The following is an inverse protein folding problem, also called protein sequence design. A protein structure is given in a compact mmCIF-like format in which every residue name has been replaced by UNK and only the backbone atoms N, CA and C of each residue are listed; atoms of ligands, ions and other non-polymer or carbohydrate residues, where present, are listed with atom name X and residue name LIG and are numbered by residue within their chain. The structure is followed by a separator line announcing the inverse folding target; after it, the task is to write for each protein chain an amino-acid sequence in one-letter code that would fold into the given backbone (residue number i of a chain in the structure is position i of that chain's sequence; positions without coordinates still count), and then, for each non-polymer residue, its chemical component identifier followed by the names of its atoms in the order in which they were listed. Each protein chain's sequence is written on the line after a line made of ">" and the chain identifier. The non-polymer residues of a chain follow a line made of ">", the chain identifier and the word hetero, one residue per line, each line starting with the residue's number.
data_IF_085099059759
#
_entry.id   IF_085099059759
#
_cell.length_a   1.000
_cell.length_b   1.000
_cell.length_c   1.000
_cell.angle_alpha   90.00
_cell.angle_beta   90.00
_cell.angle_gamma   90.00
#
_symmetry.space_group_name_H-M   'P 1'
#
loop_
_entity.id
_entity.type
_entity.pdbx_description
1 polymer ?
#
# COMPACT_ATOMS: atom_id res chain seq x y z
N UNK A 1 3.60 -6.13 13.90
CA UNK A 1 4.53 -6.31 12.58
C UNK A 1 4.38 -8.15 12.30
N UNK A 2 5.10 -8.91 13.67
CA UNK A 2 5.79 -10.57 13.34
C UNK A 2 5.11 -11.12 13.18
N UNK A 3 3.52 -11.01 13.23
CA UNK A 3 2.67 -11.90 12.45
C UNK A 3 2.08 -11.65 10.85
N UNK A 4 2.32 -10.07 11.24
CA UNK A 4 1.86 -9.77 9.22
C UNK A 4 3.28 -10.42 8.22
N UNK A 5 4.54 -10.70 8.90
CA UNK A 5 5.59 -11.16 8.07
C UNK A 5 5.78 -12.44 8.58
N UNK A 6 5.34 -13.67 8.75
CA UNK A 6 5.00 -14.86 8.71
C UNK A 6 4.75 -15.55 7.34
N UNK A 7 4.11 -15.08 6.33
CA UNK A 7 4.55 -15.08 4.66
C UNK A 7 5.62 -15.22 3.84
N UNK A 8 5.86 -15.65 3.07
CA UNK A 8 7.42 -15.61 1.99
C UNK A 8 7.52 -14.23 1.42
N UNK A 9 6.36 -13.88 1.09
CA UNK A 9 6.70 -11.78 0.60
C UNK A 9 5.14 -11.18 0.67
N UNK A 10 5.74 -10.20 0.82
CA UNK A 10 4.69 -9.18 1.08
C UNK A 10 4.40 -8.16 0.06
N UNK A 11 3.19 -8.53 -0.63
CA UNK A 11 2.53 -7.69 -1.82
C UNK A 11 2.82 -6.56 -1.91
N UNK A 12 3.08 -5.86 -3.08
CA UNK A 12 3.10 -4.30 -3.77
C UNK A 12 2.20 -3.48 -2.74
N UNK A 13 0.65 -4.54 -2.79
CA UNK A 13 -0.53 -3.52 -2.33
C UNK A 13 0.15 -3.53 -0.65
N UNK A 14 0.45 -4.37 0.01
CA UNK A 14 0.73 -4.39 1.57
C UNK A 14 2.20 -3.53 1.81
N UNK A 15 2.65 -3.51 1.08
CA UNK A 15 4.14 -2.46 1.12
C UNK A 15 3.26 -1.07 1.33
N UNK A 16 2.92 -0.60 0.44
CA UNK A 16 1.55 0.75 -0.29
C UNK A 16 0.96 1.18 0.96
N UNK A 17 -0.06 0.36 1.52
CA UNK A 17 -0.66 0.53 2.79
C UNK A 17 0.45 0.65 4.04
N UNK A 18 1.07 0.28 3.88
CA UNK A 18 1.98 -0.03 5.34
C UNK A 18 2.85 1.87 5.19
N UNK A 19 3.06 1.80 4.37
CA UNK A 19 3.48 3.50 4.19
C UNK A 19 2.66 4.70 3.81
N UNK A 20 1.84 4.35 3.54
CA UNK A 20 0.28 5.56 3.92
C UNK A 20 -0.15 5.64 4.58
N UNK A 21 -0.39 4.40 5.97
CA UNK A 21 -1.16 4.64 7.29
C UNK A 21 0.09 4.63 7.68
N UNK A 22 1.31 4.69 8.10
CA UNK A 22 2.60 4.89 8.94
C UNK A 22 2.96 6.53 8.90
N UNK A 23 2.74 7.07 7.61
CA UNK A 23 3.03 8.65 7.78
C UNK A 23 3.55 9.01 6.53
N UNK A 24 2.25 10.10 5.83
CA UNK A 24 2.29 10.33 4.10
C UNK A 24 3.60 10.03 3.21
N UNK A 25 3.98 8.86 2.71
CA UNK A 25 4.53 8.68 1.66
C UNK A 25 5.16 9.63 0.67
N UNK A 26 5.87 10.57 1.55
CA UNK A 26 7.01 11.41 0.86
C UNK A 26 8.83 10.76 1.42
N UNK A 27 9.49 11.06 0.24
CA UNK A 27 10.87 10.51 1.06
C UNK A 27 11.51 11.55 2.09
N UNK A 28 10.49 12.46 2.49
CA UNK A 28 10.87 13.40 3.80
C UNK A 28 10.46 12.86 4.36
N UNK A 29 9.43 11.94 4.31
CA UNK A 29 8.40 11.81 5.97
C UNK A 29 9.28 10.27 6.76
N UNK A 30 9.90 10.64 7.76
CA UNK A 30 10.69 9.12 8.60
C UNK A 30 9.65 8.07 9.14
N UNK A 31 8.87 8.41 9.31
CA UNK A 31 7.75 7.44 10.38
C UNK A 31 7.62 6.15 9.96
N UNK A 32 7.78 5.69 8.91
CA UNK A 32 7.64 4.34 7.99
C UNK A 32 8.65 4.05 7.99
N UNK A 33 9.70 4.73 7.76
CA UNK A 33 11.34 4.16 8.16
C UNK A 33 11.61 3.90 9.78
N UNK A 34 11.24 5.01 10.04
CA UNK A 34 11.27 4.72 11.96
C UNK A 34 10.91 3.31 12.28
N UNK A 35 9.03 3.50 11.71
CA UNK A 35 8.48 1.94 12.32
C UNK A 35 9.22 0.97 12.06
N UNK A 36 9.39 0.64 11.00
CA UNK A 36 10.56 -0.49 10.40
C UNK A 36 12.20 -0.71 11.39
N UNK A 37 12.46 0.41 11.75
CA UNK A 37 13.93 0.28 12.74
C UNK A 37 13.96 -0.22 13.72
N UNK A 38 12.21 0.46 14.91
CA UNK A 38 11.62 0.44 15.88
C UNK A 38 11.47 -1.31 15.87
N UNK A 39 10.88 -1.68 15.38
CA UNK A 39 10.59 -3.03 14.83
C UNK A 39 11.61 -4.22 14.81
N UNK A 40 12.72 -4.08 14.09
CA UNK A 40 13.81 -4.48 14.07
C UNK A 40 14.70 -4.55 15.40
N UNK A 41 14.11 -3.69 15.63
CA UNK A 41 15.47 -3.28 17.27
C UNK A 41 14.48 -4.35 18.30
N UNK A 42 13.03 -4.25 18.41
CA UNK A 42 12.19 -5.16 18.87
C UNK A 42 12.62 -6.31 19.07
N UNK A 43 13.15 -6.94 17.80
CA UNK A 43 13.28 -8.29 17.48
C UNK A 43 14.63 -8.57 17.88
N UNK A 44 15.36 -7.60 17.86
CA UNK A 44 17.00 -7.77 18.33
C UNK A 44 16.69 -7.98 19.89
N UNK A 45 16.15 -7.42 20.53
CA UNK A 45 15.91 -7.52 21.92
C UNK A 45 15.06 -8.64 22.48
N UNK A 46 14.70 -9.73 21.87
CA UNK A 46 13.94 -10.63 22.16
C UNK A 46 14.73 -11.49 22.28
N UNK A 47 15.32 -11.99 21.18
CA UNK A 47 16.14 -12.89 20.85
C UNK A 47 17.63 -12.70 20.91
N UNK A 48 18.80 -13.75 21.35
CA UNK A 48 19.98 -13.92 21.34
C UNK A 48 20.44 -14.06 20.03
N UNK A 49 21.76 -13.83 19.67
CA UNK A 49 22.11 -13.58 18.25
C UNK A 49 22.57 -15.08 17.84
N UNK A 50 22.39 -14.71 16.31
CA UNK A 50 20.98 -14.64 15.82
C UNK A 50 19.37 -14.79 16.27
N UNK A 51 18.55 -13.87 15.75
CA UNK A 51 16.87 -14.39 16.13
C UNK A 51 16.86 -15.26 15.52
N UNK A 52 15.41 -16.18 15.02
CA UNK A 52 15.20 -17.36 14.61
C UNK A 52 14.37 -16.55 13.18
N UNK A 53 15.09 -17.10 12.15
CA UNK A 53 14.00 -16.85 10.84
C UNK A 53 14.89 -15.35 10.53
N UNK A 54 15.94 -14.70 10.99
CA UNK A 54 17.17 -13.94 11.01
C UNK A 54 17.05 -13.03 8.80
N UNK A 55 17.35 -14.57 8.31
CA UNK A 55 17.48 -14.19 7.14
C UNK A 55 15.70 -13.60 6.35
N UNK A 56 14.87 -14.20 6.76
CA UNK A 56 13.34 -14.21 6.55
C UNK A 56 12.72 -12.21 7.20
N UNK A 57 12.99 -11.98 7.84
CA UNK A 57 13.37 -10.72 8.64
C UNK A 57 14.20 -10.00 7.83
N UNK A 58 15.31 -9.57 7.25
CA UNK A 58 15.96 -9.12 6.75
C UNK A 58 15.22 -9.06 5.38
N UNK A 59 15.03 -10.25 4.63
CA UNK A 59 14.21 -10.23 3.30
C UNK A 59 13.19 -9.58 3.62
N UNK A 60 12.00 -8.95 3.80
CA UNK A 60 11.39 -8.29 4.83
C UNK A 60 11.55 -7.04 4.58
N UNK A 61 12.68 -6.68 5.76
CA UNK A 61 12.65 -5.55 5.56
C UNK A 61 13.46 -4.85 4.53
N UNK A 62 14.41 -5.73 3.14
CA UNK A 62 15.49 -5.01 2.05
C UNK A 62 13.62 -4.73 1.15
N UNK A 63 12.78 -5.94 1.36
CA UNK A 63 11.39 -5.55 -0.09
C UNK A 63 10.81 -4.16 0.56
N UNK A 64 10.69 -3.68 1.51
CA UNK A 64 10.21 -2.66 2.19
C UNK A 64 10.53 -1.63 2.02
N UNK A 65 12.18 -1.30 2.15
CA UNK A 65 13.10 0.08 2.00
C UNK A 65 12.90 0.19 0.27
N UNK A 66 13.31 -1.14 -0.38
CA UNK A 66 13.41 -0.96 -1.87
C UNK A 66 12.36 -0.54 -2.27
N UNK A 67 11.15 -0.24 -1.54
CA UNK A 67 9.75 0.38 -2.14
C UNK A 67 9.69 1.71 -2.01
N UNK A 68 10.49 2.00 -0.87
CA UNK A 68 10.49 3.54 -0.20
C UNK A 68 11.89 4.38 -0.88
N UNK A 69 13.12 3.16 -1.36
CA UNK A 69 14.68 3.76 -1.94
C UNK A 69 14.39 4.03 -3.57
N UNK A 70 13.73 3.47 -4.15
CA UNK A 70 13.69 3.64 -5.28
C UNK A 70 12.86 4.51 -6.06
N UNK A 71 13.47 5.51 -7.26
CA UNK A 71 12.24 6.61 -7.79
C UNK A 71 11.04 6.02 -8.16
N UNK A 72 10.80 5.04 -8.44
CA UNK A 72 9.49 4.02 -8.78
C UNK A 72 8.62 4.57 -7.18
N UNK A 73 8.95 4.35 -6.07
CA UNK A 73 7.89 4.44 -5.00
C UNK A 73 7.78 5.67 -4.56
N UNK A 74 8.64 6.88 -4.68
CA UNK A 74 8.38 7.84 -4.69
C UNK A 74 7.22 8.55 -5.64
N UNK A 75 7.63 8.25 -6.91
CA UNK A 75 6.31 8.32 -7.79
C UNK A 75 4.29 7.54 -7.31
N UNK A 76 4.77 6.24 -7.34
CA UNK A 76 3.48 5.75 -7.03
C UNK A 76 3.04 6.43 -5.83
N UNK A 77 3.46 6.66 -4.60
CA UNK A 77 2.90 7.36 -3.51
C UNK A 77 2.59 8.48 -3.72
N UNK A 78 2.98 9.29 -4.60
CA UNK A 78 2.52 11.07 -4.67
C UNK A 78 1.32 10.60 -6.21
N UNK A 79 1.07 9.81 -6.57
CA UNK A 79 0.13 9.32 -7.64
C UNK A 79 -0.95 9.73 -7.81
N UNK A 80 -1.84 10.41 -7.86
CA UNK A 80 -3.56 10.58 -8.29
C UNK A 80 -4.33 9.45 -8.95
N UNK A 81 -5.20 8.90 -8.10
CA UNK A 81 -6.01 8.04 -8.83
C UNK A 81 -6.56 8.25 -10.54
N UNK A 82 -6.29 7.02 -11.15
CA UNK A 82 -6.36 7.46 -12.72
C UNK A 82 -7.90 7.91 -13.00
N UNK A 83 -8.60 7.84 -12.60
CA UNK A 83 -10.54 8.29 -12.25
C UNK A 83 -10.13 9.67 -11.00
N UNK A 84 -11.11 10.43 -11.11
CA UNK A 84 -11.50 11.52 -10.27
C UNK A 84 -13.06 11.80 -10.20
N UNK A 85 -13.24 11.90 -8.41
CA UNK A 85 -14.83 11.19 -8.34
C UNK A 85 -16.29 11.97 -8.63
N UNK A 86 -15.36 12.90 -9.77
CA UNK A 86 -16.89 13.23 -10.85
C UNK A 86 -16.66 11.83 -11.87
N UNK A 87 -16.22 11.43 -12.14
CA UNK A 87 -15.92 10.58 -13.26
C UNK A 87 -16.74 9.50 -12.75
N UNK A 88 -16.37 8.85 -11.14
CA UNK A 88 -17.00 7.65 -10.75
C UNK A 88 -18.07 7.79 -10.54
N UNK A 89 -18.91 8.88 -10.09
CA UNK A 89 -20.28 9.37 -10.30
C UNK A 89 -20.95 9.12 -11.38
N UNK A 90 -20.59 10.16 -12.89
CA UNK A 90 -21.04 9.91 -14.06
C UNK A 90 -21.46 8.64 -14.30
N UNK A 91 -20.50 7.61 -14.46
CA UNK A 91 -20.09 6.23 -15.19
C UNK A 91 -20.80 5.36 -14.18
N UNK A 92 -20.55 5.64 -13.15
CA UNK A 92 -21.30 4.29 -12.41
C UNK A 92 -22.49 4.59 -11.60
N UNK A 93 -23.06 5.93 -12.19
CA UNK A 93 -23.87 6.57 -11.67
C UNK A 93 -24.07 6.71 -9.97
N UNK A 94 -22.98 6.81 -9.49
CA UNK A 94 -23.00 7.06 -8.08
C UNK A 94 -23.63 8.29 -7.22
N UNK A 95 -24.48 8.23 -6.08
CA UNK A 95 -24.96 9.38 -5.46
C UNK A 95 -22.86 10.24 -4.73
N UNK A 96 -22.97 11.22 -4.80
CA UNK A 96 -22.30 11.71 -3.60
C UNK A 96 -22.63 10.93 -2.36
N UNK A 97 -21.20 10.59 -2.01
CA UNK A 97 -20.80 10.02 -0.69
C UNK A 97 -19.43 9.47 -0.51
N UNK A 98 -19.15 8.60 0.94
CA UNK A 98 -18.38 7.99 1.45
C UNK A 98 -17.20 6.85 0.75
N UNK A 99 -18.52 6.07 -0.23
CA UNK A 99 -18.30 5.08 -1.09
C UNK A 99 -16.91 5.38 -2.42
N UNK A 100 -17.56 6.84 -2.75
CA UNK A 100 -16.68 7.28 -3.80
C UNK A 100 -14.90 7.55 -3.53
N UNK A 101 -14.98 8.26 -1.76
CA UNK A 101 -13.67 7.82 -1.08
C UNK A 101 -12.93 6.21 -1.19
N UNK A 102 -14.15 5.45 -0.89
CA UNK A 102 -13.10 4.39 -0.81
C UNK A 102 -13.00 3.94 -1.85
N UNK A 103 -13.70 3.95 -3.40
CA UNK A 103 -13.27 3.42 -4.66
C UNK A 103 -12.23 3.91 -4.89
N UNK A 104 -11.76 5.24 -4.87
CA UNK A 104 -10.83 6.51 -5.53
C UNK A 104 -9.66 5.80 -4.39
N UNK A 105 -9.79 5.14 -3.02
CA UNK A 105 -8.52 4.65 -2.31
C UNK A 105 -8.06 3.60 -2.69
N UNK A 106 -8.97 2.11 -3.38
CA UNK A 106 -9.27 1.24 -3.91
C UNK A 106 -8.09 0.87 -5.02
N UNK A 107 -8.43 2.29 -5.91
CA UNK A 107 -8.11 2.08 -7.22
C UNK A 107 -6.62 3.18 -7.32
N UNK A 108 -5.99 3.60 -5.83
CA UNK A 108 -4.84 4.28 -5.95
C UNK A 108 -4.27 2.91 -5.28
N UNK A 109 -4.27 1.93 -4.92
CA UNK A 109 -4.15 1.26 -4.43
C UNK A 109 -3.30 0.04 -5.67
N UNK A 110 -4.26 -0.18 -6.10
CA UNK A 110 -4.39 -1.29 -7.45
C UNK A 110 -3.13 -0.44 -8.43
N UNK A 111 -3.50 0.94 -8.44
CA UNK A 111 -2.10 1.39 -9.35
C UNK A 111 -1.19 1.78 -8.92
N UNK A 112 -1.17 1.81 -7.91
CA UNK A 112 0.44 1.86 -6.74
C UNK A 112 1.09 0.68 -7.16
N UNK A 113 0.04 -0.88 -6.98
CA UNK A 113 0.44 -2.11 -6.79
C UNK A 113 1.01 -2.15 -8.62
N UNK A 114 0.54 -1.83 -9.83
CA UNK A 114 0.59 -1.83 -11.01
C UNK A 114 -0.52 -2.84 -11.79
N UNK A 115 -1.01 -3.32 -10.74
CA UNK A 115 -2.54 -3.70 -11.36
C UNK A 115 -3.32 -3.20 -12.25
N UNK A 116 -3.41 -1.75 -12.10
CA UNK A 116 -3.83 -0.75 -13.64
C UNK A 116 -3.43 -0.18 -14.05
N UNK A 117 -3.42 0.53 -15.27
CA UNK A 117 -2.76 1.37 -15.70
C UNK A 117 -3.66 2.57 -16.13
N UNK A 118 -4.57 2.14 -16.79
CA UNK A 118 -6.00 3.22 -17.47
C UNK A 118 -7.01 3.43 -16.86
N UNK A 119 -7.65 4.76 -17.38
CA UNK A 119 -8.73 5.54 -17.07
C UNK A 119 -9.98 4.07 -16.79
N UNK A 120 -9.91 2.95 -17.69
CA UNK A 120 -10.96 1.84 -18.15
C UNK A 120 -10.58 1.31 -17.40
N UNK A 121 -9.17 0.41 -16.87
CA UNK A 121 -9.02 -0.44 -15.72
C UNK A 121 -9.62 0.11 -14.06
N UNK A 122 -9.21 1.19 -13.85
CA UNK A 122 -9.77 1.70 -12.99
C UNK A 122 -11.47 1.65 -13.07
N UNK A 123 -12.15 1.97 -13.67
CA UNK A 123 -13.54 2.17 -13.85
C UNK A 123 -14.12 0.08 -13.70
N UNK A 124 -13.73 -0.40 -14.28
CA UNK A 124 -13.49 -1.84 -14.60
C UNK A 124 -13.25 -2.49 -12.55
N UNK A 125 -12.62 -2.05 -12.22
CA UNK A 125 -12.21 -2.37 -11.08
C UNK A 125 -13.32 -1.77 -10.20
N UNK A 126 -13.43 -0.49 -10.49
CA UNK A 126 -14.44 0.05 -8.97
C UNK A 126 -15.75 -0.72 -9.30
N UNK A 127 -16.12 -0.57 -10.66
CA UNK A 127 -17.43 -1.56 -10.99
C UNK A 127 -17.99 -3.08 -10.38
N UNK A 128 -16.79 -3.42 -10.20
CA UNK A 128 -16.35 -4.65 -9.66
C UNK A 128 -16.24 -4.85 -7.97
N UNK A 129 -16.33 -3.37 -7.34
CA UNK A 129 -15.81 -3.33 -5.78
C UNK A 129 -17.62 -2.94 -5.55
N UNK A 130 -18.39 -2.59 -6.21
CA UNK A 130 -19.53 -2.46 -5.92
C UNK A 130 -20.40 -3.19 -5.43
N UNK A 131 -21.18 -3.41 -4.20
CA UNK A 131 -21.93 -4.55 -3.85
C UNK A 131 -22.70 -4.54 -4.96
N UNK A 132 -23.23 -6.06 -5.38
CA UNK A 132 -24.51 -6.80 -5.73
C UNK A 132 -25.81 -6.01 -5.38
N UNK A 133 -26.17 -5.26 -6.03
CA UNK A 133 -27.01 -4.24 -5.83
C UNK A 133 -28.52 -4.79 -6.16
N UNK A 134 -29.29 -5.24 -4.67
CA UNK A 134 -30.68 -6.24 -4.44
C UNK A 134 -31.31 -5.43 -4.66
#
# INVERSE_FOLDING_TARGET
>A
LHASFQGTEISRRGVYRFFRDAGRLTAGDPAGLDTLLLWLADVQAIYADPPPSWDQILGHLNQMLAFVFTDQGDHDTRKRPLVDGRMLMAELKLSPGPQIGQLLEQILEAQAAGEIATADDALELAQSLLPESE
#
